data_IF_244136165665
#
_entry.id   IF_244136165665
#
_cell.length_a   1.000
_cell.length_b   1.000
_cell.length_c   1.000
_cell.angle_alpha   90.00
_cell.angle_beta   90.00
_cell.angle_gamma   90.00
#
_symmetry.space_group_name_H-M   'P 1'
#
loop_
_entity.id
_entity.type
_entity.pdbx_description
1 polymer ?
#
# COMPACT_ATOMS: atom_id res chain seq x y z
N UNK A 1 39.21 29.24 -24.77
CA UNK A 1 37.82 29.38 -24.48
C UNK A 1 37.18 28.09 -23.74
N UNK A 2 37.51 27.87 -22.46
CA UNK A 2 36.65 26.55 -21.87
C UNK A 2 35.75 26.98 -21.31
N UNK A 3 34.65 26.19 -21.93
CA UNK A 3 33.46 26.34 -21.37
C UNK A 3 32.93 25.15 -20.20
N UNK A 4 32.68 25.42 -18.94
CA UNK A 4 32.86 24.73 -17.98
C UNK A 4 31.06 24.07 -17.79
N UNK A 5 30.98 23.44 -17.88
CA UNK A 5 29.56 22.30 -17.44
C UNK A 5 29.45 22.62 -16.26
N UNK A 6 28.13 24.13 -15.61
CA UNK A 6 27.64 23.58 -14.14
C UNK A 6 26.56 22.49 -14.59
N UNK A 7 27.09 21.40 -13.66
CA UNK A 7 26.06 19.92 -13.44
C UNK A 7 25.45 20.53 -12.15
N UNK A 8 24.05 21.11 -12.26
CA UNK A 8 23.15 20.87 -11.42
C UNK A 8 22.79 19.62 -10.62
N UNK A 9 23.14 19.46 -9.47
CA UNK A 9 23.06 18.19 -8.71
C UNK A 9 21.75 18.62 -8.11
N UNK A 10 20.59 17.88 -8.40
CA UNK A 10 19.35 18.16 -7.70
C UNK A 10 19.55 17.17 -6.20
N UNK A 11 19.78 17.67 -5.18
CA UNK A 11 19.37 16.41 -4.19
C UNK A 11 18.07 16.73 -3.93
N UNK A 12 18.01 15.56 -4.34
CA UNK A 12 16.14 15.39 -3.45
C UNK A 12 16.31 15.23 -2.56
N UNK A 13 15.37 16.36 -1.49
CA UNK A 13 15.28 16.31 -0.20
C UNK A 13 14.13 15.46 0.13
N UNK A 14 14.67 14.05 0.54
CA UNK A 14 13.69 12.81 1.09
C UNK A 14 13.26 13.02 2.70
N UNK A 15 11.90 14.07 2.62
CA UNK A 15 11.49 14.50 4.47
C UNK A 15 10.81 13.33 4.51
N UNK A 16 10.87 12.13 5.54
CA UNK A 16 10.56 11.04 5.75
C UNK A 16 9.19 11.46 7.06
N UNK A 17 8.07 11.49 6.40
CA UNK A 17 6.98 11.88 8.05
C UNK A 17 6.54 10.56 8.03
N UNK A 18 6.52 10.36 9.68
CA UNK A 18 5.97 9.24 10.16
C UNK A 18 4.78 9.66 10.80
N UNK A 19 3.93 9.39 9.79
CA UNK A 19 2.40 9.12 10.36
C UNK A 19 1.83 8.31 11.28
N UNK A 20 1.12 8.37 12.33
CA UNK A 20 0.75 7.22 12.80
C UNK A 20 -0.80 7.31 12.46
N UNK A 21 -1.22 5.37 11.86
CA UNK A 21 -2.18 5.21 11.55
C UNK A 21 -3.45 4.87 12.52
N UNK A 22 -4.25 6.14 12.16
CA UNK A 22 -5.36 6.12 13.18
C UNK A 22 -6.51 4.69 12.54
N UNK A 23 -6.84 4.21 13.80
CA UNK A 23 -7.04 3.04 13.74
C UNK A 23 -8.50 3.55 13.57
N UNK A 24 -9.41 2.97 13.16
CA UNK A 24 -11.04 3.54 13.25
C UNK A 24 -11.48 4.75 12.89
N UNK A 25 -11.85 4.73 11.82
CA UNK A 25 -13.38 5.20 11.26
C UNK A 25 -13.78 4.21 10.63
N UNK A 26 -15.29 4.40 10.48
CA UNK A 26 -16.03 3.24 9.97
C UNK A 26 -16.35 3.57 8.79
N UNK A 27 -15.59 4.02 7.73
CA UNK A 27 -15.63 4.30 5.91
C UNK A 27 -17.02 4.02 5.14
N UNK A 28 -18.28 4.61 5.32
CA UNK A 28 -19.15 5.08 4.65
C UNK A 28 -18.94 3.79 3.57
N UNK A 29 -19.41 2.88 2.58
CA UNK A 29 -18.99 2.53 1.54
C UNK A 29 -19.11 3.34 -0.01
N UNK A 30 -19.79 4.68 0.29
CA UNK A 30 -19.68 5.33 -1.14
C UNK A 30 -18.65 5.79 -1.81
N UNK A 31 -18.06 5.00 -2.62
CA UNK A 31 -16.69 5.87 -3.37
C UNK A 31 -15.49 4.77 -3.76
N UNK A 32 -15.35 3.58 -2.92
CA UNK A 32 -13.97 3.28 -3.34
C UNK A 32 -13.74 2.64 -4.64
N UNK A 33 -13.37 3.54 -5.83
CA UNK A 33 -12.68 2.45 -7.06
C UNK A 33 -11.40 2.04 -6.79
N UNK A 34 -11.76 0.57 -5.80
CA UNK A 34 -10.23 -0.11 -5.30
C UNK A 34 -9.79 -0.60 -6.26
N UNK A 35 -10.22 -1.54 -6.49
CA UNK A 35 -9.35 -2.53 -7.56
C UNK A 35 -9.04 -2.32 -9.02
N UNK A 36 -10.20 -1.33 -9.29
CA UNK A 36 -9.96 -1.09 -10.95
C UNK A 36 -9.12 -0.40 -11.38
N UNK A 37 -8.43 0.98 -10.33
CA UNK A 37 -7.45 1.55 -10.59
C UNK A 37 -5.85 0.33 -11.14
N UNK A 38 -5.60 -0.34 -10.31
CA UNK A 38 -4.24 -1.44 -10.71
C UNK A 38 -4.92 -1.82 -11.89
N UNK A 39 -3.49 -1.80 -12.67
CA UNK A 39 -3.78 -2.95 -13.70
C UNK A 39 -2.51 -4.39 -13.26
N UNK A 40 -1.72 -4.22 -12.82
CA UNK A 40 -0.75 -5.67 -11.90
C UNK A 40 -0.35 -5.10 -10.73
N UNK A 41 0.30 -6.38 -10.19
CA UNK A 41 1.06 -6.12 -8.81
C UNK A 41 2.21 -7.15 -9.24
N UNK A 42 3.57 -6.50 -8.92
CA UNK A 42 4.18 -7.52 -9.40
C UNK A 42 5.51 -7.54 -7.54
N UNK A 43 5.72 -8.42 -7.01
CA UNK A 43 6.67 -8.94 -6.28
C UNK A 43 8.55 -8.74 -7.02
N UNK A 44 9.14 -7.96 -6.47
CA UNK A 44 10.32 -7.88 -6.98
C UNK A 44 11.49 -8.68 -6.43
N UNK A 45 11.25 -9.25 -5.21
CA UNK A 45 12.33 -10.24 -5.35
C UNK A 45 12.64 -11.25 -6.04
N UNK A 46 12.01 -11.78 -7.47
CA UNK A 46 11.39 -12.48 -8.10
C UNK A 46 11.11 -12.19 -9.26
N UNK A 47 10.55 -10.78 -9.25
CA UNK A 47 9.79 -10.42 -10.94
C UNK A 47 8.50 -11.12 -10.78
N UNK A 48 7.87 -11.64 -9.68
CA UNK A 48 6.73 -12.01 -9.96
C UNK A 48 5.27 -11.67 -9.88
N UNK A 49 4.52 -11.74 -11.12
CA UNK A 49 3.16 -10.81 -10.95
C UNK A 49 2.88 -12.20 -9.71
N UNK A 50 1.79 -11.04 -9.06
CA UNK A 50 1.08 -11.75 -7.56
C UNK A 50 -0.10 -11.06 -7.77
N UNK A 51 -0.88 -10.56 -8.93
CA UNK A 51 -1.79 -9.68 -8.87
C UNK A 51 -3.38 -10.30 -8.37
N UNK A 52 -3.37 -11.84 -9.00
CA UNK A 52 -4.02 -12.94 -8.36
C UNK A 52 -4.26 -12.88 -7.06
N UNK A 53 -3.34 -12.90 -5.96
CA UNK A 53 -3.10 -13.24 -4.72
C UNK A 53 -3.23 -11.80 -3.91
N UNK A 54 -2.92 -10.62 -4.53
CA UNK A 54 -3.31 -9.51 -3.29
C UNK A 54 -4.23 -8.40 -4.02
N UNK A 55 -4.55 -8.62 -5.00
CA UNK A 55 -5.60 -7.91 -5.85
C UNK A 55 -6.98 -8.18 -5.91
N UNK A 56 -7.43 -9.57 -5.46
CA UNK A 56 -8.62 -10.52 -5.26
C UNK A 56 -9.73 -10.34 -4.68
N UNK A 57 -9.87 -9.15 -3.56
CA UNK A 57 -10.60 -9.35 -2.45
C UNK A 57 -10.72 -10.44 -1.55
N UNK A 58 -9.82 -11.14 -1.50
CA UNK A 58 -10.04 -12.31 -0.82
C UNK A 58 -9.07 -12.84 0.29
N UNK A 59 -9.71 -13.35 1.58
CA UNK A 59 -8.73 -13.56 2.68
C UNK A 59 -8.03 -15.00 2.39
N UNK A 60 -8.25 -15.69 1.30
CA UNK A 60 -7.80 -17.06 1.99
C UNK A 60 -6.70 -17.17 0.53
N UNK A 61 -6.42 -16.04 0.09
CA UNK A 61 -5.05 -15.78 -0.59
C UNK A 61 -4.40 -14.86 0.18
N UNK A 62 -3.52 -14.57 -0.49
CA UNK A 62 -2.13 -13.84 0.59
C UNK A 62 -0.64 -14.21 -0.41
N UNK A 63 -0.14 -12.79 -0.63
CA UNK A 63 1.02 -12.49 -0.90
C UNK A 63 1.97 -12.74 0.19
N UNK A 64 3.13 -13.76 0.01
CA UNK A 64 3.84 -13.74 0.94
C UNK A 64 5.35 -13.49 0.73
N UNK A 65 6.02 -12.67 1.23
CA UNK A 65 7.46 -11.80 1.16
C UNK A 65 8.07 -13.55 0.77
N UNK A 66 8.82 -13.61 -0.15
CA UNK A 66 10.08 -14.71 0.00
C UNK A 66 11.25 -14.30 0.63
N UNK A 67 11.54 -13.15 -0.01
CA UNK A 67 12.77 -11.96 0.21
C UNK A 67 12.65 -11.06 0.61
N UNK A 68 13.49 -9.97 0.89
CA UNK A 68 13.27 -9.16 1.55
C UNK A 68 13.91 -8.08 -0.11
N UNK A 69 13.17 -7.05 -0.19
CA UNK A 69 13.95 -6.18 -1.70
C UNK A 69 13.64 -4.89 -1.13
N UNK A 70 13.84 -3.73 -2.28
CA UNK A 70 13.17 -2.58 -2.02
C UNK A 70 12.76 -2.06 -3.49
N UNK A 71 11.60 -2.05 -4.02
CA UNK A 71 10.62 -2.02 -2.67
C UNK A 71 10.17 -3.59 -3.20
N UNK A 72 9.23 -4.17 -2.06
CA UNK A 72 8.98 -5.12 -1.68
C UNK A 72 8.07 -5.66 -3.28
N UNK A 73 6.94 -4.94 -3.16
CA UNK A 73 5.75 -4.78 -4.11
C UNK A 73 5.88 -3.41 -5.12
N UNK A 74 5.44 -3.82 -6.19
CA UNK A 74 5.12 -2.66 -7.28
C UNK A 74 3.76 -3.07 -7.80
N UNK A 75 2.87 -1.90 -7.35
CA UNK A 75 1.22 -1.70 -7.90
C UNK A 75 1.74 -0.28 -9.25
N UNK A 76 0.75 -1.29 -10.77
CA UNK A 76 1.29 -0.35 -11.91
C UNK A 76 -0.35 0.14 -11.95
N UNK A 77 -0.24 1.50 -12.71
CA UNK A 77 -1.56 2.04 -12.40
C UNK A 77 -1.67 2.79 -14.13
N UNK A 78 -2.71 3.32 -14.90
CA UNK A 78 -2.93 4.10 -15.54
C UNK A 78 -2.95 5.26 -15.67
N UNK A 79 -2.37 6.13 -14.59
CA UNK A 79 -2.75 7.77 -14.34
C UNK A 79 -3.74 8.02 -13.64
N UNK A 80 -3.85 6.90 -12.74
CA UNK A 80 -5.12 7.14 -11.25
C UNK A 80 -4.76 8.59 -10.44
N UNK A 81 -6.00 8.96 -9.89
CA UNK A 81 -5.70 9.71 -8.72
C UNK A 81 -5.91 8.60 -7.86
N UNK A 82 -4.57 8.84 -7.01
CA UNK A 82 -4.88 7.76 -5.25
C UNK A 82 -4.83 9.01 -3.87
N UNK A 83 -5.56 8.94 -3.08
CA UNK A 83 -5.66 9.81 -1.98
C UNK A 83 -5.28 8.60 -0.58
N UNK A 84 -5.73 7.85 -0.91
CA UNK A 84 -6.02 6.31 0.63
C UNK A 84 -5.18 4.85 -0.38
N UNK A 85 -4.47 4.30 1.00
CA UNK A 85 -4.28 2.94 0.64
C UNK A 85 -4.76 2.00 1.71
N UNK A 86 -5.44 1.04 1.10
CA UNK A 86 -5.95 0.34 2.16
C UNK A 86 -5.12 -0.77 2.26
N UNK A 87 -4.92 -1.92 3.11
CA UNK A 87 -3.57 -2.84 3.55
C UNK A 87 -4.28 -3.63 4.22
N UNK A 88 -5.05 -5.11 3.86
CA UNK A 88 -5.34 -6.39 5.11
C UNK A 88 -3.82 -7.11 5.58
N UNK A 89 -3.51 -6.28 5.96
CA UNK A 89 -2.17 -6.82 6.26
C UNK A 89 -1.98 -8.09 7.24
N UNK A 90 -1.02 -8.85 6.76
CA UNK A 90 -0.87 -10.90 7.81
C UNK A 90 -1.85 -11.97 6.43
N UNK A 91 -2.06 -12.99 6.99
CA UNK A 91 -2.60 -13.80 6.06
C UNK A 91 -3.69 -14.02 6.78
N UNK A 92 -4.80 -13.53 6.31
CA UNK A 92 -6.37 -13.08 7.13
C UNK A 92 -7.14 -14.04 6.53
N UNK A 93 -6.85 -15.72 6.14
CA UNK A 93 -8.04 -15.97 6.25
C UNK A 93 -8.27 -16.56 6.98
N UNK A 94 -7.68 -16.74 8.43
CA UNK A 94 -8.26 -17.15 10.11
C UNK A 94 -7.06 -17.05 11.16
N UNK A 95 -7.33 -16.61 12.12
CA UNK A 95 -6.50 -16.25 12.98
C UNK A 95 -4.96 -17.59 13.36
N UNK A 96 -5.38 -18.45 12.73
CA UNK A 96 -3.78 -19.25 12.94
C UNK A 96 -3.20 -19.17 12.08
N UNK A 97 -3.97 -18.73 10.68
CA UNK A 97 -2.58 -18.11 9.44
C UNK A 97 -2.06 -16.78 9.96
N UNK A 98 -2.92 -16.17 10.37
CA UNK A 98 -2.57 -14.62 10.86
C UNK A 98 -1.44 -14.84 11.74
N UNK A 99 -1.51 -15.83 12.83
CA UNK A 99 -0.59 -15.85 13.81
C UNK A 99 0.63 -17.02 13.15
N UNK A 100 0.81 -17.22 12.43
CA UNK A 100 1.61 -17.88 11.49
C UNK A 100 2.90 -17.32 10.75
N UNK A 101 2.15 -16.73 9.84
CA UNK A 101 2.89 -15.53 9.19
C UNK A 101 3.40 -14.54 9.98
N UNK A 102 4.65 -13.73 9.08
CA UNK A 102 5.05 -12.07 9.87
C UNK A 102 4.03 -11.71 9.09
N UNK A 103 3.62 -10.55 9.97
CA UNK A 103 2.70 -9.31 9.43
C UNK A 103 3.81 -7.77 9.33
N UNK A 104 3.40 -7.25 8.25
CA UNK A 104 3.86 -6.28 8.23
C UNK A 104 3.60 -4.90 9.29
N UNK A 105 4.75 -4.17 9.98
CA UNK A 105 4.92 -3.12 11.01
C UNK A 105 5.14 -2.29 10.61
N UNK A 106 5.96 -1.94 9.71
CA UNK A 106 5.91 -0.32 9.25
C UNK A 106 6.14 -0.65 7.77
N UNK A 107 5.72 0.35 7.18
CA UNK A 107 5.93 0.11 5.62
C UNK A 107 6.07 1.04 5.10
N UNK A 108 7.10 1.68 3.88
CA UNK A 108 7.29 2.65 3.56
C UNK A 108 6.53 2.26 1.87
N UNK A 109 5.77 3.88 1.51
CA UNK A 109 4.91 3.23 0.34
C UNK A 109 5.31 4.94 -0.58
N UNK A 110 6.47 4.92 -1.62
CA UNK A 110 6.23 5.50 -2.38
C UNK A 110 5.30 5.56 -4.10
N UNK A 111 4.80 6.94 -4.18
CA UNK A 111 3.79 6.95 -5.32
C UNK A 111 4.72 8.02 -6.25
N UNK A 112 4.15 7.26 -7.47
CA UNK A 112 4.72 8.02 -8.82
C UNK A 112 3.46 8.26 -9.20
N UNK A 113 3.85 9.81 -9.36
CA UNK A 113 2.48 11.03 -10.23
C UNK A 113 3.26 11.70 -11.01
N UNK A 114 2.23 12.29 -11.74
CA UNK A 114 2.45 13.44 -12.70
C UNK A 114 2.96 12.43 -13.33
N UNK A 115 2.43 11.61 -14.14
CA UNK A 115 2.59 10.25 -15.31
C UNK A 115 4.09 10.12 -14.76
N UNK A 116 4.69 9.74 -13.62
CA UNK A 116 6.13 8.91 -13.28
C UNK A 116 6.65 9.88 -13.31
N UNK A 117 6.76 11.44 -13.51
CA UNK A 117 7.79 12.21 -13.24
C UNK A 117 8.08 12.75 -12.05
N UNK A 118 7.37 12.46 -11.53
CA UNK A 118 7.57 12.81 -9.63
C UNK A 118 7.50 11.54 -8.59
N UNK A 119 7.86 11.26 -7.18
CA UNK A 119 7.34 10.86 -6.51
C UNK A 119 7.81 11.41 -5.09
N UNK A 120 6.97 10.50 -4.61
CA UNK A 120 7.06 11.00 -3.30
C UNK A 120 7.06 9.68 -1.97
N UNK A 121 7.23 9.82 -0.93
CA UNK A 121 7.73 8.49 -0.05
C UNK A 121 6.80 9.12 1.51
N UNK A 122 6.00 7.91 1.52
CA UNK A 122 5.13 7.98 3.27
C UNK A 122 5.85 6.84 3.97
N UNK A 123 5.77 6.79 5.35
CA UNK A 123 6.18 6.08 6.17
C UNK A 123 4.81 6.41 6.88
N UNK A 124 4.13 4.18 7.24
CA UNK A 124 3.20 4.12 7.97
C UNK A 124 3.94 2.68 9.18
N UNK A 125 2.79 2.84 9.91
CA UNK A 125 2.88 2.01 11.51
C UNK A 125 1.68 1.23 11.14
N UNK A 126 1.67 0.13 10.99
CA UNK A 126 0.28 -0.75 10.51
C UNK A 126 -0.03 -1.22 12.09
N UNK A 127 -0.85 -1.51 12.81
CA UNK A 127 -1.75 -2.58 13.70
C UNK A 127 -1.50 -3.57 13.72
N UNK A 128 -0.59 -4.52 14.50
CA UNK A 128 -1.13 -5.83 14.77
C UNK A 128 -2.55 -6.49 15.19
N UNK A 129 -3.48 -6.03 14.79
CA UNK A 129 -4.50 -6.96 14.78
C UNK A 129 -5.19 -7.37 13.86
N UNK A 130 -6.04 -8.74 13.81
CA UNK A 130 -6.50 -9.62 13.47
C UNK A 130 -7.79 -9.19 12.97
N UNK A 131 -8.35 -8.53 11.97
CA UNK A 131 -9.61 -7.70 11.45
C UNK A 131 -10.10 -8.92 10.57
N UNK A 132 -10.97 -9.79 10.74
CA UNK A 132 -11.60 -10.75 10.60
C UNK A 132 -12.57 -10.20 9.48
N UNK A 133 -12.98 -10.35 8.11
CA UNK A 133 -14.20 -9.86 7.53
C UNK A 133 -15.51 -10.48 8.01
N UNK A 134 -15.97 -9.14 8.33
CA UNK A 134 -17.90 -10.31 9.49
C UNK A 134 -18.71 -10.47 8.29
N UNK A 135 -18.48 -9.29 6.83
CA UNK A 135 -19.69 -9.43 5.57
C UNK A 135 -18.66 -9.45 4.57
N UNK A 136 -19.22 -10.06 3.69
CA UNK A 136 -18.85 -9.72 2.02
C UNK A 136 -19.29 -8.91 1.47
N UNK A 137 -20.45 -8.14 2.25
CA UNK A 137 -21.15 -6.56 1.73
C UNK A 137 -19.77 -5.27 1.89
N UNK A 138 -19.23 -5.70 3.02
CA UNK A 138 -18.37 -4.31 3.31
C UNK A 138 -16.87 -5.33 3.04
N UNK A 139 -16.29 -4.56 2.04
CA UNK A 139 -14.88 -5.14 1.90
C UNK A 139 -13.71 -4.12 2.26
N UNK A 140 -14.33 -3.33 2.84
CA UNK A 140 -13.05 -2.22 3.74
C UNK A 140 -13.09 -3.00 4.94
N UNK A 141 -13.77 -3.90 5.25
CA UNK A 141 -13.49 -4.44 6.81
C UNK A 141 -12.55 -5.30 6.87
N UNK A 142 -11.50 -5.34 7.42
CA UNK A 142 -10.14 -5.87 8.08
C UNK A 142 -8.77 -5.04 7.24
N UNK A 143 -10.00 -3.80 7.01
CA UNK A 143 -8.30 -2.95 5.70
C UNK A 143 -7.73 -2.37 7.12
N UNK A 144 -6.29 -2.02 6.80
CA UNK A 144 -5.87 -0.88 7.23
C UNK A 144 -5.88 0.62 6.00
N UNK A 145 -6.40 1.39 6.98
CA UNK A 145 -6.50 2.58 5.61
C UNK A 145 -5.26 3.33 6.03
N UNK A 146 -4.58 3.87 4.94
CA UNK A 146 -3.44 4.91 4.66
C UNK A 146 -3.47 5.54 4.20
N UNK A 147 -3.80 7.26 4.69
CA UNK A 147 -4.54 8.48 4.34
C UNK A 147 -3.05 8.85 4.22
N UNK A 148 -2.89 9.64 2.57
CA UNK A 148 -2.08 10.17 1.71
C UNK A 148 -2.14 12.03 2.91
N UNK A 149 -1.38 12.43 3.03
CA UNK A 149 -1.44 13.96 3.08
C UNK A 149 -2.56 14.93 1.99
N UNK A 150 -2.49 14.53 0.82
CA UNK A 150 -3.38 14.77 -0.76
C UNK A 150 -3.38 13.87 -1.14
N UNK A 151 -4.74 13.93 -2.64
CA UNK A 151 -4.78 13.18 -3.64
C UNK A 151 -3.49 13.68 -4.46
N UNK A 152 -2.81 12.59 -5.00
CA UNK A 152 -2.19 12.46 -5.95
C UNK A 152 -2.77 12.06 -7.48
N UNK A 153 -2.19 12.74 -8.43
CA UNK A 153 -2.92 12.44 -9.62
C UNK A 153 -2.05 12.04 -10.86
N UNK A 154 -2.77 11.03 -11.87
CA UNK A 154 -1.75 11.02 -12.43
C UNK A 154 -0.55 9.74 -12.14
N UNK A 155 -1.15 9.01 -11.35
CA UNK A 155 -0.48 7.98 -10.23
C UNK A 155 -0.41 6.75 -11.53
N UNK A 156 0.72 6.34 -11.59
CA UNK A 156 1.71 5.46 -12.54
C UNK A 156 1.78 4.18 -11.83
N UNK A 157 2.52 4.10 -10.54
CA UNK A 157 2.97 3.54 -9.94
C UNK A 157 2.70 3.88 -8.42
N UNK A 158 2.37 2.90 -7.50
CA UNK A 158 2.64 2.51 -5.98
C UNK A 158 3.63 1.15 -5.77
N UNK A 159 4.49 1.75 -5.09
CA UNK A 159 5.92 1.25 -4.26
C UNK A 159 5.31 0.64 -2.77
N UNK A 160 5.56 -0.44 -2.23
CA UNK A 160 5.35 -0.96 -0.90
C UNK A 160 6.76 -1.41 -0.49
N UNK A 161 7.85 -0.93 0.48
CA UNK A 161 8.33 -1.50 1.39
C UNK A 161 8.01 -1.73 2.31
N UNK A 162 8.37 -3.34 3.19
CA UNK A 162 8.25 -3.69 4.68
C UNK A 162 9.48 -3.52 5.10
N UNK A 163 9.48 -2.41 6.04
CA UNK A 163 10.73 -2.20 6.89
C UNK A 163 10.95 -2.41 7.76
N UNK A 164 9.51 -2.97 8.77
CA UNK A 164 9.82 -4.28 9.90
C UNK A 164 8.43 -4.74 9.99
N UNK A 165 8.45 -5.72 10.67
CA UNK A 165 7.67 -7.17 10.61
C UNK A 165 7.37 -7.01 12.02
N UNK A 166 5.59 -7.47 12.51
CA UNK A 166 5.55 -8.25 13.63
C UNK A 166 6.07 -9.31 13.55
N UNK A 167 6.38 -10.23 14.51
CA UNK A 167 6.93 -12.05 13.74
C UNK A 167 5.61 -13.15 14.37
N UNK A 168 5.52 -13.82 12.85
CA UNK A 168 4.68 -14.96 13.16
C UNK A 168 5.54 -15.95 13.98
N UNK A 169 4.96 -17.19 14.44
CA UNK A 169 5.19 -17.70 14.74
C UNK A 169 5.68 -19.61 14.60
N UNK A 170 5.90 -18.85 12.82
CA UNK A 170 5.98 -19.91 11.76
C UNK A 170 7.37 -19.74 11.32
N UNK A 171 7.90 -18.21 11.01
CA UNK A 171 9.21 -17.91 10.22
C UNK A 171 8.72 -18.00 8.92
N UNK A 172 7.52 -17.61 8.32
CA UNK A 172 6.76 -18.02 6.82
C UNK A 172 6.74 -16.79 6.12
N UNK A 173 7.97 -15.84 7.01
CA UNK A 173 7.66 -14.67 6.02
C UNK A 173 6.40 -14.00 6.09
N UNK A 174 6.78 -12.49 5.71
CA UNK A 174 5.60 -11.24 5.93
C UNK A 174 4.54 -11.85 5.02
N UNK A 175 3.62 -11.66 5.11
CA UNK A 175 2.09 -11.87 4.54
C UNK A 175 1.44 -10.37 4.34
N UNK A 176 0.60 -10.08 2.87
CA UNK A 176 -0.44 -9.09 3.08
C UNK A 176 -1.45 -10.32 2.16
N UNK A 177 -2.50 -10.21 2.51
CA UNK A 177 -4.04 -10.68 2.18
C UNK A 177 -4.39 -10.08 1.18
N UNK A 178 -4.32 -8.42 0.90
CA UNK A 178 -5.14 -7.76 -0.40
C UNK A 178 -5.04 -6.20 -0.29
N UNK A 179 -4.51 -5.68 -0.75
CA UNK A 179 -4.23 -4.14 -1.34
C UNK A 179 -5.31 -3.23 -2.28
N UNK A 180 -5.64 -2.12 -1.56
CA UNK A 180 -6.78 -1.54 -2.22
C UNK A 180 -6.18 0.10 -2.97
N UNK A 181 -6.46 1.03 -3.16
CA UNK A 181 -6.30 1.93 -3.69
C UNK A 181 -7.90 2.85 -4.01
N UNK A 182 -7.81 4.16 -3.36
CA UNK A 182 -9.25 5.44 -3.57
C UNK A 182 -8.62 6.57 -4.11
N UNK A 183 -9.18 7.25 -4.69
CA UNK A 183 -8.78 8.21 -4.62
C UNK A 183 -9.30 9.27 -3.00
N UNK A 184 -8.79 10.09 -2.66
CA UNK A 184 -9.63 10.97 -2.01
C UNK A 184 -11.11 11.27 -1.98
N UNK A 185 -11.96 10.87 -0.98
CA UNK A 185 -13.06 11.06 -1.04
C UNK A 185 -13.73 12.12 0.11
N UNK A 186 -12.69 12.71 0.69
CA UNK A 186 -12.73 13.61 2.05
C UNK A 186 -12.59 14.95 0.76
N UNK A 187 -12.52 15.38 -0.44
CA UNK A 187 -12.64 16.28 -0.75
C UNK A 187 -13.56 17.13 -1.18
N UNK A 188 -15.09 16.00 -1.41
CA UNK A 188 -16.22 16.39 -2.06
C UNK A 188 -17.62 17.06 -0.96
N UNK A 189 -17.09 16.96 0.30
CA UNK A 189 -18.27 17.60 1.45
C UNK A 189 -17.99 19.02 1.22
N UNK A 190 -18.36 19.90 0.76
CA UNK A 190 -18.11 21.29 0.27
C UNK A 190 -19.62 21.72 1.19
N UNK A 191 -19.78 21.79 2.22
CA UNK A 191 -20.94 22.43 2.70
C UNK A 191 -21.48 23.09 2.06
N UNK A 192 -22.86 22.97 1.40
CA UNK A 192 -24.11 24.14 0.71
C UNK A 192 -24.49 25.03 2.02
#
# INVERSE_FOLDING_TARGET
MKRTLKILLCAALTAAICIPVLADVPATSSGLVATSAILSATEHSGETDVTADLLDGNTATAWVRTSPAAPDLSLALSGASVGEIWIRSGYCYNQNYYNSYDRPATVAVTIWYAYGQQSVTYRYTLSDAFLPTTSSADWSNGYQRLLLPEEYTGVTQVDLTIETVYAGRGNAGAAISDIALAADVHATATPR
#
